data_IF_146782151973
#
_entry.id   IF_146782151973
#
_cell.length_a   1.000
_cell.length_b   1.000
_cell.length_c   1.000
_cell.angle_alpha   90.00
_cell.angle_beta   90.00
_cell.angle_gamma   90.00
#
_symmetry.space_group_name_H-M   'P 1'
#
loop_
_entity.id
_entity.type
_entity.pdbx_description
1 polymer ?
#
# COMPACT_ATOMS: atom_id res chain seq x y z
N UNK A 1 -13.82 43.33 21.73
CA UNK A 1 -14.55 42.48 20.54
C UNK A 1 -14.14 40.86 21.24
N UNK A 2 -15.85 40.21 20.52
CA UNK A 2 -16.15 38.81 20.87
C UNK A 2 -15.14 38.35 19.85
N UNK A 3 -14.43 37.05 19.98
CA UNK A 3 -13.38 36.08 19.03
C UNK A 3 -14.37 35.58 17.67
N UNK A 4 -14.82 35.57 16.58
CA UNK A 4 -15.78 35.34 15.40
C UNK A 4 -15.87 33.82 15.54
N UNK A 5 -16.83 32.96 15.64
CA UNK A 5 -17.54 32.10 15.46
C UNK A 5 -16.63 30.88 14.80
N UNK A 6 -15.99 29.37 14.77
CA UNK A 6 -15.52 29.01 13.45
C UNK A 6 -16.40 28.42 13.16
N UNK A 7 -16.12 28.88 11.42
CA UNK A 7 -16.95 28.70 10.65
C UNK A 7 -17.26 26.58 9.99
N UNK A 8 -17.14 25.76 10.75
CA UNK A 8 -16.74 24.64 10.52
C UNK A 8 -18.13 24.22 9.94
N UNK A 9 -18.93 24.54 10.71
CA UNK A 9 -20.53 24.19 10.09
C UNK A 9 -21.13 24.63 8.86
N UNK A 10 -20.68 26.02 8.19
CA UNK A 10 -21.16 26.49 7.50
C UNK A 10 -20.68 26.23 6.11
N UNK A 11 -20.03 25.43 5.73
CA UNK A 11 -18.94 24.68 5.24
C UNK A 11 -19.45 23.79 4.60
N UNK A 12 -20.29 22.84 5.12
CA UNK A 12 -21.12 21.82 4.78
C UNK A 12 -22.31 21.69 4.10
N UNK A 13 -23.06 23.28 4.92
CA UNK A 13 -24.35 23.45 4.06
C UNK A 13 -23.86 23.94 2.91
N UNK A 14 -22.69 24.52 2.30
CA UNK A 14 -22.78 24.77 1.11
C UNK A 14 -22.70 24.11 0.03
N UNK A 15 -22.01 22.40 0.64
CA UNK A 15 -22.20 21.56 -0.37
C UNK A 15 -23.00 20.83 -0.03
N UNK A 16 -24.12 20.62 0.21
CA UNK A 16 -24.93 19.79 0.23
C UNK A 16 -26.00 20.22 -0.97
N UNK A 17 -26.21 21.53 -1.47
CA UNK A 17 -26.73 22.35 -2.85
C UNK A 17 -26.56 21.44 -4.29
N UNK A 18 -25.16 20.67 -3.97
CA UNK A 18 -24.46 20.39 -4.97
C UNK A 18 -24.45 18.60 -5.36
N UNK A 19 -24.25 17.94 -6.54
CA UNK A 19 -24.42 16.44 -6.81
C UNK A 19 -23.19 15.93 -5.79
N UNK A 20 -23.68 15.00 -5.44
CA UNK A 20 -22.48 14.17 -4.75
C UNK A 20 -21.22 13.80 -5.53
N UNK A 21 -19.67 13.53 -4.77
CA UNK A 21 -19.06 13.29 -5.52
C UNK A 21 -18.33 14.60 -6.16
N UNK A 22 -18.85 15.82 -6.66
CA UNK A 22 -18.03 16.69 -6.96
C UNK A 22 -17.58 17.86 -6.08
N UNK A 23 -18.18 17.93 -4.76
CA UNK A 23 -16.83 18.42 -3.74
C UNK A 23 -16.70 17.83 -2.68
N UNK A 24 -15.46 17.73 -2.46
CA UNK A 24 -14.81 16.75 -0.80
C UNK A 24 -14.37 17.96 0.12
N UNK A 25 -15.17 17.47 1.44
CA UNK A 25 -14.58 18.57 2.46
C UNK A 25 -14.09 17.74 3.52
N UNK A 26 -12.60 18.41 4.19
CA UNK A 26 -12.55 17.88 5.63
C UNK A 26 -12.73 18.94 6.51
N UNK A 27 -14.04 19.99 6.17
CA UNK A 27 -14.39 20.64 6.93
C UNK A 27 -13.78 22.19 7.32
N UNK A 28 -12.68 22.21 7.04
CA UNK A 28 -11.76 23.51 6.59
C UNK A 28 -11.56 24.09 5.47
N UNK A 29 -11.46 22.72 4.25
CA UNK A 29 -11.04 23.16 2.63
C UNK A 29 -12.26 22.40 2.25
N UNK A 30 -12.79 23.10 1.24
CA UNK A 30 -13.13 22.54 -0.37
C UNK A 30 -12.58 21.82 -1.25
N UNK A 31 -12.61 20.86 -1.55
CA UNK A 31 -12.06 20.15 -2.60
C UNK A 31 -12.38 19.98 -3.73
N UNK A 32 -12.19 20.45 -4.91
CA UNK A 32 -12.92 20.38 -6.10
C UNK A 32 -12.50 19.21 -6.85
N UNK A 33 -13.28 17.90 -7.29
CA UNK A 33 -12.42 16.78 -7.91
C UNK A 33 -12.42 16.97 -9.09
N UNK A 34 -13.41 17.65 -9.80
CA UNK A 34 -13.36 17.97 -11.56
C UNK A 34 -11.92 18.82 -11.27
N UNK A 35 -12.03 19.92 -10.66
CA UNK A 35 -10.96 20.96 -11.00
C UNK A 35 -9.55 20.55 -10.22
N UNK A 36 -9.54 19.60 -9.49
CA UNK A 36 -8.30 18.98 -8.73
C UNK A 36 -7.54 20.06 -7.89
N UNK A 37 -8.28 20.85 -7.46
CA UNK A 37 -8.11 22.22 -6.82
C UNK A 37 -8.97 22.44 -5.26
N UNK A 38 -8.06 22.80 -4.65
CA UNK A 38 -8.64 23.58 -3.07
C UNK A 38 -9.15 24.86 -3.39
N UNK A 39 -10.03 24.89 -2.98
CA UNK A 39 -11.27 26.38 -2.78
C UNK A 39 -11.15 26.86 -1.98
N UNK A 40 -10.11 27.89 -2.16
CA UNK A 40 -10.20 29.05 -0.63
C UNK A 40 -11.31 29.91 -1.25
N UNK A 41 -12.68 28.96 -0.07
CA UNK A 41 -13.92 30.08 0.02
C UNK A 41 -13.90 30.59 1.75
N UNK A 42 -14.36 31.36 1.57
CA UNK A 42 -14.18 32.24 3.06
C UNK A 42 -15.75 32.76 3.01
N UNK A 43 -16.60 32.41 2.15
CA UNK A 43 -17.94 33.26 2.23
C UNK A 43 -18.56 32.06 0.60
N UNK A 44 -19.98 31.92 0.83
CA UNK A 44 -20.64 30.96 -0.03
C UNK A 44 -20.41 31.28 -1.94
N UNK A 45 -20.54 32.57 -1.93
CA UNK A 45 -20.29 32.97 -2.77
C UNK A 45 -19.08 32.72 -4.09
N UNK A 46 -17.76 32.68 -3.24
CA UNK A 46 -16.29 32.06 -3.62
C UNK A 46 -16.64 30.80 -4.52
N UNK A 47 -17.72 29.78 -3.71
CA UNK A 47 -18.26 28.30 -4.55
C UNK A 47 -19.14 28.43 -5.51
N UNK A 48 -20.27 29.31 -5.58
CA UNK A 48 -21.08 29.47 -6.49
C UNK A 48 -20.10 29.99 -8.18
N UNK A 49 -19.08 31.04 -7.58
CA UNK A 49 -18.51 31.55 -9.00
C UNK A 49 -17.51 30.51 -9.15
N UNK A 50 -16.87 30.04 -8.72
CA UNK A 50 -15.96 28.69 -9.10
C UNK A 50 -16.62 27.42 -9.89
N UNK A 51 -18.09 27.41 -9.36
CA UNK A 51 -18.96 26.55 -9.94
C UNK A 51 -19.37 27.32 -11.44
N UNK A 52 -19.68 28.29 -11.71
CA UNK A 52 -20.38 28.95 -12.60
C UNK A 52 -19.04 29.38 -13.55
N UNK A 53 -17.85 29.32 -13.15
CA UNK A 53 -16.70 28.93 -14.33
C UNK A 53 -16.51 28.48 -15.20
N UNK A 54 -16.25 28.79 -16.63
CA UNK A 54 -15.71 27.36 -17.96
C UNK A 54 -14.58 27.09 -17.67
N UNK A 55 -14.21 27.10 -16.65
CA UNK A 55 -13.25 25.72 -16.19
C UNK A 55 -13.19 24.98 -15.66
N UNK A 56 -14.32 25.42 -15.09
CA UNK A 56 -15.21 23.66 -14.11
C UNK A 56 -16.61 23.55 -15.03
N UNK A 57 -16.99 24.19 -15.77
CA UNK A 57 -17.86 23.04 -16.77
C UNK A 57 -16.98 22.54 -17.95
N UNK A 58 -15.93 22.93 -18.23
CA UNK A 58 -14.93 21.62 -19.20
C UNK A 58 -14.25 20.50 -18.47
N UNK A 59 -13.72 21.01 -17.10
CA UNK A 59 -13.35 19.91 -16.33
C UNK A 59 -14.03 19.21 -15.52
N UNK A 60 -15.06 19.45 -15.73
CA UNK A 60 -16.71 18.92 -14.83
C UNK A 60 -17.25 17.48 -16.42
N UNK A 61 -17.80 18.30 -17.36
CA UNK A 61 -17.57 17.59 -18.38
C UNK A 61 -16.78 16.64 -18.62
N UNK A 62 -15.75 16.83 -19.04
CA UNK A 62 -14.11 15.52 -18.56
C UNK A 62 -14.57 14.88 -17.41
N UNK A 63 -14.71 15.00 -16.49
CA UNK A 63 -14.91 14.13 -15.03
C UNK A 63 -16.08 13.44 -15.18
N UNK A 64 -17.21 13.44 -15.76
CA UNK A 64 -18.16 13.03 -16.66
C UNK A 64 -18.01 11.71 -17.45
N UNK A 65 -17.28 12.06 -18.40
CA UNK A 65 -16.76 10.88 -18.91
C UNK A 65 -15.64 9.62 -18.70
N UNK A 66 -15.20 10.49 -17.42
CA UNK A 66 -13.94 9.69 -17.07
C UNK A 66 -14.97 8.69 -15.77
N UNK A 67 -15.64 8.55 -15.75
CA UNK A 67 -16.62 7.94 -14.44
C UNK A 67 -16.04 6.77 -14.32
N UNK A 68 -15.39 6.00 -15.70
CA UNK A 68 -14.34 4.83 -15.06
C UNK A 68 -12.86 5.12 -14.40
N UNK A 69 -13.20 5.45 -13.33
CA UNK A 69 -11.93 5.62 -12.50
C UNK A 69 -10.97 4.72 -12.54
N UNK A 70 -9.54 4.79 -13.50
CA UNK A 70 -8.38 3.94 -12.77
C UNK A 70 -8.34 4.47 -11.43
N UNK A 71 -9.24 3.27 -10.61
CA UNK A 71 -8.55 3.59 -9.25
C UNK A 71 -6.73 3.48 -9.19
N UNK A 72 -6.40 4.38 -8.74
CA UNK A 72 -5.24 4.66 -7.97
C UNK A 72 -4.61 3.70 -7.29
N UNK A 73 -3.95 2.72 -7.70
CA UNK A 73 -3.83 1.63 -6.71
C UNK A 73 -3.62 1.90 -5.35
N UNK A 74 -4.01 2.60 -4.43
CA UNK A 74 -3.73 2.65 -2.92
C UNK A 74 -3.20 1.15 -2.78
N UNK A 75 -2.18 0.60 -2.43
CA UNK A 75 -1.58 -0.07 -1.94
C UNK A 75 -2.21 -0.24 -0.42
N UNK A 76 -3.70 -0.75 -0.65
CA UNK A 76 -4.30 -0.66 0.86
C UNK A 76 -3.50 -2.51 1.43
N UNK A 77 -2.52 -2.52 2.45
CA UNK A 77 -2.66 -3.57 2.97
C UNK A 77 -4.51 -4.17 3.71
N UNK A 78 -4.62 -4.72 3.45
CA UNK A 78 -5.16 -5.36 3.33
C UNK A 78 -5.01 -6.79 3.73
N UNK A 79 -5.01 -6.92 5.01
CA UNK A 79 -4.43 -8.23 5.04
C UNK A 79 -5.02 -9.62 5.03
N UNK A 80 -5.96 -9.41 3.62
CA UNK A 80 -6.26 -10.85 3.09
C UNK A 80 -5.14 -11.75 2.44
N UNK A 81 -4.20 -12.31 3.49
CA UNK A 81 -2.92 -12.55 2.93
C UNK A 81 -3.99 -14.59 2.14
N UNK A 82 -3.58 -14.69 1.25
CA UNK A 82 -4.08 -16.07 0.71
C UNK A 82 -3.44 -16.56 1.33
N UNK A 83 -3.28 -18.30 1.90
CA UNK A 83 -2.45 -18.83 2.39
C UNK A 83 -2.14 -19.96 1.93
N UNK A 84 -2.62 -20.35 0.64
CA UNK A 84 -2.02 -20.93 -0.90
C UNK A 84 -0.79 -20.21 -0.97
N UNK A 85 -1.04 -18.63 -1.50
CA UNK A 85 0.21 -17.83 -1.98
C UNK A 85 1.41 -17.64 -0.73
N UNK A 86 1.03 -17.65 0.33
CA UNK A 86 1.90 -17.71 1.51
C UNK A 86 2.48 -19.02 1.64
N UNK A 87 2.53 -20.07 1.21
CA UNK A 87 2.49 -21.39 1.96
C UNK A 87 3.63 -21.62 0.41
N UNK A 88 3.01 -21.22 -0.68
CA UNK A 88 4.18 -20.81 -1.96
C UNK A 88 5.12 -20.10 -2.03
N UNK A 89 5.14 -18.82 -1.31
CA UNK A 89 6.23 -18.57 -1.02
C UNK A 89 6.87 -18.97 -0.23
N UNK A 90 6.80 -19.61 1.14
CA UNK A 90 7.67 -19.98 2.33
C UNK A 90 8.49 -21.46 1.24
N UNK A 91 7.65 -22.44 0.97
CA UNK A 91 8.34 -23.21 -0.19
C UNK A 91 9.31 -22.65 -0.73
N UNK A 92 9.32 -21.95 -1.49
CA UNK A 92 10.06 -21.33 -2.55
C UNK A 92 11.40 -20.88 -2.14
N UNK A 93 11.23 -19.90 -1.16
CA UNK A 93 12.00 -19.53 -0.06
C UNK A 93 12.99 -20.48 0.44
N UNK A 94 12.27 -21.53 1.17
CA UNK A 94 13.11 -22.47 2.12
C UNK A 94 13.79 -23.68 1.19
N UNK A 95 13.23 -23.63 -0.06
CA UNK A 95 13.81 -24.26 -1.04
C UNK A 95 15.34 -23.56 -2.01
N UNK A 96 15.17 -22.09 -1.52
CA UNK A 96 16.11 -21.57 -2.36
C UNK A 96 15.80 -21.56 -3.94
N UNK A 97 14.71 -21.63 -4.46
CA UNK A 97 13.90 -21.42 -5.47
C UNK A 97 13.88 -19.82 -6.11
N UNK A 98 14.51 -18.98 -6.77
CA UNK A 98 14.19 -17.53 -7.18
C UNK A 98 12.52 -17.64 -7.28
N UNK A 99 11.61 -16.82 -7.28
CA UNK A 99 10.31 -16.42 -7.39
C UNK A 99 9.89 -16.17 -8.89
N UNK A 100 11.13 -15.73 -9.76
CA UNK A 100 11.13 -15.67 -11.39
C UNK A 100 10.41 -17.10 -12.17
N UNK A 101 10.99 -18.05 -11.74
CA UNK A 101 10.78 -19.39 -11.93
C UNK A 101 9.32 -19.97 -11.69
N UNK A 102 7.96 -19.07 -11.08
CA UNK A 102 6.88 -19.19 -11.06
C UNK A 102 6.31 -18.30 -12.40
N UNK A 103 7.21 -17.60 -12.95
CA UNK A 103 6.16 -17.17 -14.48
C UNK A 103 6.80 -17.99 -15.78
N UNK A 104 7.30 -19.00 -15.30
CA UNK A 104 7.85 -20.14 -16.20
C UNK A 104 6.05 -20.65 -16.64
N UNK A 105 5.92 -20.98 -17.71
CA UNK A 105 5.08 -21.66 -18.28
C UNK A 105 4.25 -22.75 -17.87
N UNK A 106 5.73 -24.05 -18.04
CA UNK A 106 5.47 -25.25 -17.52
C UNK A 106 5.59 -25.30 -16.30
N UNK A 107 6.20 -24.12 -15.25
CA UNK A 107 5.73 -24.37 -13.86
C UNK A 107 4.60 -24.19 -13.44
N UNK A 108 4.14 -22.97 -14.22
CA UNK A 108 2.99 -22.22 -13.21
C UNK A 108 1.66 -23.34 -13.86
N UNK A 109 1.79 -23.74 -15.12
CA UNK A 109 0.97 -25.06 -16.05
C UNK A 109 0.86 -26.39 -15.12
N UNK A 110 1.58 -26.59 -14.29
CA UNK A 110 2.49 -27.67 -13.61
C UNK A 110 1.30 -27.33 -12.20
N UNK A 111 1.52 -26.29 -11.55
CA UNK A 111 0.55 -25.77 -10.35
C UNK A 111 -0.66 -25.64 -10.77
N UNK A 112 -0.97 -24.80 -11.58
CA UNK A 112 -2.17 -24.59 -12.09
C UNK A 112 -3.40 -25.87 -11.80
N UNK A 113 -2.65 -26.78 -12.48
CA UNK A 113 -3.42 -28.11 -12.96
C UNK A 113 -4.02 -28.89 -11.84
N UNK A 114 -2.54 -28.85 -10.89
CA UNK A 114 -2.58 -29.94 -9.82
C UNK A 114 -3.13 -29.27 -8.64
N UNK A 115 -3.27 -27.89 -8.41
CA UNK A 115 -3.84 -27.01 -7.12
C UNK A 115 -5.22 -25.94 -7.61
N UNK A 116 -5.51 -26.27 -8.64
CA UNK A 116 -6.60 -25.81 -9.27
C UNK A 116 -7.49 -24.31 -8.52
N UNK A 117 -6.03 -23.73 -8.76
CA UNK A 117 -5.93 -22.08 -8.69
C UNK A 117 -4.86 -21.50 -9.43
N UNK A 118 -5.31 -20.15 -9.40
CA UNK A 118 -4.49 -19.22 -10.33
C UNK A 118 -3.19 -19.21 -9.21
N UNK A 119 -1.72 -19.17 -9.63
CA UNK A 119 -0.45 -19.08 -9.30
C UNK A 119 -0.15 -17.95 -9.49
N UNK A 120 -0.23 -17.13 -8.12
CA UNK A 120 0.20 -15.53 -7.71
C UNK A 120 2.13 -15.77 -8.64
N UNK A 121 1.92 -14.65 -9.41
CA UNK A 121 3.04 -13.84 -10.29
C UNK A 121 4.06 -13.54 -9.05
N UNK A 122 5.49 -13.78 -9.69
CA UNK A 122 6.84 -13.22 -8.84
C UNK A 122 6.55 -11.74 -8.16
N UNK A 123 5.89 -10.25 -8.42
CA UNK A 123 5.37 -9.74 -8.17
C UNK A 123 4.82 -9.40 -6.97
N UNK A 124 4.12 -9.83 -6.94
CA UNK A 124 2.66 -10.28 -6.01
C UNK A 124 3.33 -11.29 -4.94
N UNK A 125 4.34 -11.90 -5.18
CA UNK A 125 4.93 -13.07 -3.78
C UNK A 125 5.89 -11.98 -3.35
N UNK A 126 6.84 -11.41 -3.52
CA UNK A 126 7.98 -10.16 -3.62
C UNK A 126 7.35 -8.87 -2.51
N UNK A 127 6.07 -8.86 -3.15
CA UNK A 127 5.62 -7.29 -2.69
C UNK A 127 4.87 -7.75 -1.22
N UNK A 128 3.93 -8.86 -1.42
CA UNK A 128 2.65 -9.32 -0.45
C UNK A 128 2.80 -10.20 0.07
N UNK A 129 4.29 -10.95 0.23
CA UNK A 129 4.19 -12.25 1.03
C UNK A 129 5.08 -12.28 1.90
N UNK A 130 6.41 -11.83 1.14
CA UNK A 130 7.75 -11.94 1.70
C UNK A 130 7.70 -11.30 3.01
N UNK A 131 7.47 -10.41 3.03
CA UNK A 131 7.51 -9.46 4.66
C UNK A 131 7.06 -10.07 5.62
N UNK A 132 5.88 -10.87 5.68
CA UNK A 132 5.04 -11.96 6.05
C UNK A 132 5.98 -12.49 6.53
N UNK A 133 6.38 -13.68 5.28
CA UNK A 133 7.44 -15.08 5.70
C UNK A 133 8.46 -14.56 6.64
N UNK A 134 9.41 -13.34 6.21
CA UNK A 134 10.30 -12.97 6.83
C UNK A 134 9.92 -12.73 8.57
N UNK A 135 9.17 -11.72 8.47
CA UNK A 135 8.86 -11.64 9.95
C UNK A 135 7.87 -12.52 10.84
N UNK A 136 7.58 -13.31 10.63
CA UNK A 136 7.05 -14.64 11.26
C UNK A 136 8.26 -15.69 11.09
N UNK A 137 9.40 -15.76 10.47
CA UNK A 137 10.36 -16.43 11.13
C UNK A 137 11.04 -15.94 11.93
N UNK A 138 11.57 -14.32 11.76
CA UNK A 138 12.07 -13.75 12.80
C UNK A 138 11.64 -13.94 14.28
N UNK A 139 10.51 -14.14 14.02
CA UNK A 139 9.17 -13.87 15.70
C UNK A 139 9.61 -15.66 15.97
N UNK A 140 9.30 -16.56 15.42
CA UNK A 140 10.00 -18.24 15.29
C UNK A 140 11.31 -18.21 15.97
N UNK A 141 12.49 -17.30 15.30
CA UNK A 141 13.65 -16.79 15.97
C UNK A 141 13.57 -16.88 16.96
N UNK A 142 12.91 -15.45 17.41
CA UNK A 142 12.61 -14.98 18.53
C UNK A 142 12.42 -15.52 20.01
N UNK A 143 11.42 -16.64 19.81
CA UNK A 143 10.44 -17.38 19.91
C UNK A 143 11.29 -18.39 20.98
N UNK A 144 12.54 -19.27 20.03
CA UNK A 144 13.39 -20.56 20.34
C UNK A 144 14.29 -19.87 21.06
N UNK A 145 14.97 -18.43 20.70
CA UNK A 145 15.78 -17.82 21.90
C UNK A 145 15.15 -17.90 23.21
N UNK A 146 13.52 -17.50 23.20
CA UNK A 146 13.58 -16.97 24.62
C UNK A 146 14.17 -16.09 25.56
N UNK A 147 14.32 -16.18 26.67
CA UNK A 147 15.18 -15.38 27.42
C UNK A 147 16.12 -15.95 27.61
N UNK A 148 16.87 -16.52 27.02
CA UNK A 148 18.33 -17.03 27.40
C UNK A 148 19.60 -16.15 27.05
N UNK A 149 20.74 -16.35 26.94
CA UNK A 149 22.12 -15.36 26.50
C UNK A 149 22.20 -15.59 25.35
N UNK A 150 21.99 -14.25 24.31
CA UNK A 150 22.88 -14.84 23.15
C UNK A 150 23.92 -14.14 23.10
N UNK A 151 24.86 -14.91 22.26
CA UNK A 151 26.18 -14.47 21.82
C UNK A 151 26.29 -14.20 20.04
N UNK A 152 26.72 -12.91 19.33
CA UNK A 152 26.90 -12.95 18.57
C UNK A 152 28.17 -12.66 17.51
N UNK A 153 28.52 -13.48 16.81
CA UNK A 153 29.97 -13.41 16.08
C UNK A 153 30.24 -12.87 14.71
N UNK A 154 30.62 -11.81 14.31
CA UNK A 154 30.90 -11.13 13.45
C UNK A 154 32.24 -11.23 12.46
N UNK A 155 31.89 -11.91 11.16
CA UNK A 155 33.04 -11.96 10.15
C UNK A 155 32.98 -11.18 8.91
N UNK A 156 33.73 -10.45 9.00
CA UNK A 156 33.37 -9.23 7.73
C UNK A 156 34.85 -9.53 6.60
N UNK A 157 33.77 -10.18 5.38
CA UNK A 157 34.48 -10.71 3.79
C UNK A 157 34.71 -9.35 3.34
N UNK A 158 35.65 -9.44 1.98
CA UNK A 158 35.72 -8.37 1.02
C UNK A 158 35.93 -9.27 0.12
N UNK A 159 34.80 -9.23 -1.35
CA UNK A 159 34.55 -9.70 -2.09
C UNK A 159 35.51 -9.51 -3.58
N UNK A 160 36.20 -10.46 -4.40
CA UNK A 160 36.95 -9.93 -5.45
C UNK A 160 36.57 -8.70 -5.96
N UNK A 161 35.27 -7.73 -5.91
CA UNK A 161 34.67 -7.38 -6.37
C UNK A 161 34.68 -5.75 -5.48
N UNK A 162 35.58 -5.34 -4.77
CA UNK A 162 35.34 -5.31 -3.44
C UNK A 162 34.00 -4.66 -2.81
N UNK A 163 33.52 -5.31 -2.64
CA UNK A 163 32.54 -5.19 -1.73
C UNK A 163 32.14 -5.97 -0.20
N UNK A 164 31.50 -5.40 0.69
CA UNK A 164 32.00 -5.98 1.84
C UNK A 164 30.79 -6.89 2.16
N UNK A 165 31.01 -8.02 3.28
CA UNK A 165 29.66 -8.77 3.51
C UNK A 165 30.13 -8.74 4.81
N UNK A 166 29.26 -8.38 5.94
CA UNK A 166 29.47 -8.68 7.36
C UNK A 166 28.34 -10.28 7.42
N UNK A 167 29.04 -11.09 7.83
CA UNK A 167 28.12 -12.41 8.31
C UNK A 167 28.25 -12.53 9.81
N UNK A 168 26.82 -12.59 10.32
CA UNK A 168 26.07 -12.48 11.53
C UNK A 168 25.79 -13.80 11.84
N UNK A 169 26.87 -14.67 12.68
CA UNK A 169 26.13 -15.85 13.67
C UNK A 169 25.74 -15.64 14.76
N UNK A 170 24.27 -15.98 15.02
CA UNK A 170 23.71 -15.65 16.96
C UNK A 170 23.51 -17.22 16.77
N UNK A 171 23.99 -17.20 18.41
CA UNK A 171 23.81 -18.19 18.89
C UNK A 171 23.13 -18.16 20.26
N UNK A 172 22.30 -19.10 20.76
CA UNK A 172 21.93 -19.03 22.14
C UNK A 172 22.80 -19.57 23.28
N UNK A 173 23.05 -19.55 24.64
CA UNK A 173 23.35 -20.47 25.19
C UNK A 173 22.12 -20.48 26.01
N UNK A 174 22.02 -22.40 26.42
CA UNK A 174 21.34 -23.18 26.67
C UNK A 174 21.95 -23.20 28.57
N UNK A 175 21.21 -22.38 29.21
CA UNK A 175 21.64 -23.13 31.04
C UNK A 175 21.69 -24.42 31.42
#
# INVERSE_FOLDING_TARGET
MPPAKPKHHLIRDWIKPFPEGIYTTDGKIIFCQPCEKKIQCSIKSHLTQHNESDKHSENFERFQKTATRQQFLAFSQTENVDPFSKDLCNALVGANIPFYKVNNPSFNDFLSKYCNRSVPVESTLRKNYLKVCYEETMERIKQDIGESFVWVSVDETTDTLGRFVANLLVGSNWP
#
